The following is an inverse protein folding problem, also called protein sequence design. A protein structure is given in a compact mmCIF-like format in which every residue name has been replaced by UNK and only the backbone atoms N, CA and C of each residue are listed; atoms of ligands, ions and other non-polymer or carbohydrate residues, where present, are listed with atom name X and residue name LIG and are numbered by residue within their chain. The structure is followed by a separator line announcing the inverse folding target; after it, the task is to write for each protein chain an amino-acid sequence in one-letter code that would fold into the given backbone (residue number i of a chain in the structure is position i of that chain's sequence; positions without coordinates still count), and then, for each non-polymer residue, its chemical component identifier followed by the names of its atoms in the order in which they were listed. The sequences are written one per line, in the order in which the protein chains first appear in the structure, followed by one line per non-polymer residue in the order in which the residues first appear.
data_IF_307607340567
#
_entry.id   IF_307607340567
#
_cell.length_a   1.000
_cell.length_b   1.000
_cell.length_c   1.000
_cell.angle_alpha   90.00
_cell.angle_beta   90.00
_cell.angle_gamma   90.00
#
_symmetry.space_group_name_H-M   'P 1'
#
loop_
_entity.id
_entity.type
_entity.pdbx_description
1 polymer ?
#
# COMPACT_ATOMS: atom_id res chain seq x y z
N UNK A 1 8.88 0.50 18.58
CA UNK A 1 8.88 0.54 16.92
C UNK A 1 10.35 -0.37 16.60
N UNK A 2 10.78 -1.04 16.40
CA UNK A 2 11.98 -1.53 16.12
C UNK A 2 12.46 -1.60 14.35
N UNK A 3 13.09 -0.43 14.49
CA UNK A 3 14.03 0.43 13.16
C UNK A 3 13.83 -0.78 12.10
N UNK A 4 14.29 -1.96 12.16
CA UNK A 4 14.43 -2.78 11.16
C UNK A 4 13.51 -3.31 10.24
N UNK A 5 11.96 -2.74 10.59
CA UNK A 5 10.85 -3.46 9.56
C UNK A 5 10.92 -1.76 8.63
N UNK A 6 11.96 -0.83 8.85
CA UNK A 6 11.77 0.29 7.29
C UNK A 6 12.86 -0.38 6.34
N UNK A 7 13.65 -1.47 6.03
CA UNK A 7 14.39 -2.41 5.67
C UNK A 7 14.22 -3.63 5.23
N UNK A 8 13.28 -3.82 4.71
CA UNK A 8 12.37 -4.82 4.16
C UNK A 8 12.45 -3.90 2.81
N UNK A 9 12.68 -5.04 1.56
CA UNK A 9 12.03 -4.69 0.16
C UNK A 9 10.79 -4.14 0.12
N UNK A 10 10.34 -4.69 0.96
CA UNK A 10 9.33 -4.78 1.01
C UNK A 10 7.60 -3.90 1.48
N UNK A 11 8.93 -3.28 2.07
CA UNK A 11 8.38 -1.89 2.91
C UNK A 11 8.15 -0.45 2.50
N UNK A 12 7.58 -0.21 1.63
CA UNK A 12 7.13 1.10 0.92
C UNK A 12 6.94 1.84 1.96
N UNK A 13 7.60 3.17 1.60
CA UNK A 13 7.49 4.22 2.83
C UNK A 13 6.24 4.63 2.35
N UNK A 14 4.97 3.89 3.23
CA UNK A 14 3.58 4.97 3.28
C UNK A 14 3.28 6.12 3.92
N UNK A 15 4.60 6.71 3.64
CA UNK A 15 4.15 8.60 4.18
C UNK A 15 4.29 8.88 2.96
N UNK A 16 4.22 9.09 1.91
CA UNK A 16 4.14 9.48 0.94
C UNK A 16 2.56 9.44 0.04
N UNK A 17 1.57 8.67 0.75
CA UNK A 17 0.57 8.19 -0.31
C UNK A 17 -0.55 9.51 0.35
N UNK A 18 -1.31 9.63 -0.66
CA UNK A 18 -2.24 10.83 -0.19
C UNK A 18 -3.46 10.17 -0.72
N UNK A 19 -4.71 10.50 0.17
CA UNK A 19 -6.33 9.64 0.05
C UNK A 19 -6.43 10.65 -1.65
N UNK A 20 -6.77 9.59 -3.05
CA UNK A 20 -7.15 10.56 -3.79
C UNK A 20 -8.85 11.18 -3.92
N UNK A 21 -9.40 11.57 -2.72
CA UNK A 21 -10.68 12.30 -2.60
C UNK A 21 -10.68 13.43 -1.64
N UNK A 22 -9.90 12.96 -0.45
CA UNK A 22 -9.43 14.01 0.25
C UNK A 22 -8.35 14.91 0.78
N UNK A 23 -7.22 14.08 -0.22
CA UNK A 23 -5.87 14.29 -0.18
C UNK A 23 -4.81 14.25 1.20
N UNK A 24 -6.06 13.48 2.12
CA UNK A 24 -5.63 13.09 3.57
C UNK A 24 -4.32 12.18 3.42
N UNK A 25 -3.11 11.95 4.31
CA UNK A 25 -1.78 11.31 4.68
C UNK A 25 -2.44 9.81 5.91
N UNK A 26 -4.27 10.29 6.74
CA UNK A 26 -4.00 9.40 6.99
C UNK A 26 -4.70 8.21 6.62
N UNK A 27 -3.96 7.02 5.90
CA UNK A 27 -3.74 5.87 5.38
C UNK A 27 -3.18 4.86 5.96
N UNK A 28 -3.80 3.65 5.81
CA UNK A 28 -3.54 1.99 6.83
C UNK A 28 -3.87 1.18 5.41
N UNK A 29 -2.83 0.58 5.62
CA UNK A 29 -2.64 -0.66 4.80
C UNK A 29 -3.75 -1.85 5.06
N UNK A 30 -4.63 -2.26 4.39
CA UNK A 30 -5.98 -3.27 4.37
C UNK A 30 -5.42 -4.21 3.23
N UNK A 31 -5.72 -5.82 3.91
CA UNK A 31 -5.78 -6.90 3.68
C UNK A 31 -6.86 -7.06 2.77
N UNK A 32 -7.15 -7.63 1.70
CA UNK A 32 -8.55 -7.31 0.53
C UNK A 32 -8.30 -9.12 -0.11
N UNK A 33 -8.85 -9.74 -0.15
CA UNK A 33 -8.93 -11.00 -0.71
C UNK A 33 -8.32 -11.12 -2.38
N UNK A 34 -9.11 -9.87 -2.92
CA UNK A 34 -8.86 -9.82 -4.36
C UNK A 34 -7.95 -9.26 -4.66
N UNK A 35 -6.90 -8.21 -3.99
CA UNK A 35 -5.77 -7.91 -4.03
C UNK A 35 -4.48 -8.82 -3.68
N UNK A 36 -4.69 -9.71 -2.77
CA UNK A 36 -3.34 -10.40 -2.21
C UNK A 36 -3.41 -11.63 -3.65
N UNK A 37 -5.00 -11.99 -4.19
CA UNK A 37 -4.37 -13.09 -5.80
C UNK A 37 -3.88 -11.87 -6.50
N UNK A 38 -3.77 -10.78 -6.51
CA UNK A 38 -3.34 -10.30 -7.67
C UNK A 38 -1.95 -9.50 -7.04
N UNK A 39 -1.05 -9.68 -6.39
CA UNK A 39 -0.06 -9.12 -5.06
C UNK A 39 -0.13 -7.43 -5.44
N UNK A 40 -1.54 -7.10 -5.56
CA UNK A 40 -1.26 -5.72 -4.97
C UNK A 40 -1.58 -5.15 -3.75
N UNK A 41 -1.52 -4.11 -3.28
CA UNK A 41 -1.39 -3.31 -1.67
C UNK A 41 -2.64 -2.56 -2.35
N UNK A 42 -3.34 -3.05 -1.10
CA UNK A 42 -4.83 -2.02 -1.24
C UNK A 42 -4.30 -0.81 0.20
N UNK A 43 -5.28 -0.26 0.35
CA UNK A 43 -4.67 1.05 1.18
C UNK A 43 -6.73 1.61 1.43
N UNK A 44 -6.32 2.23 3.03
CA UNK A 44 -8.17 2.74 3.44
C UNK A 44 -7.74 4.01 3.71
N UNK A 45 -8.00 5.45 3.68
CA UNK A 45 -8.12 6.13 4.14
C UNK A 45 -8.75 5.80 5.43
N UNK A 46 -8.07 6.68 6.71
CA UNK A 46 -8.98 6.98 8.14
C UNK A 46 -9.90 7.97 8.10
N UNK A 47 -9.92 8.91 7.18
CA UNK A 47 -10.56 10.24 7.41
C UNK A 47 -12.09 9.93 6.46
N UNK A 48 -11.61 9.53 5.08
CA UNK A 48 -12.55 9.46 4.30
C UNK A 48 -13.80 7.57 3.94
N UNK A 49 -12.73 7.16 5.00
CA UNK A 49 -13.20 5.43 4.46
C UNK A 49 -12.99 5.21 3.31
N UNK A 50 -12.34 5.65 2.46
CA UNK A 50 -12.40 5.08 0.96
C UNK A 50 -11.06 4.12 0.81
N UNK A 51 -11.48 3.40 0.15
CA UNK A 51 -10.35 1.87 -0.70
C UNK A 51 -9.41 2.51 -1.77
N UNK A 52 -8.74 2.38 -1.46
CA UNK A 52 -8.05 2.79 -3.34
C UNK A 52 -6.69 1.57 -3.21
N UNK A 53 -5.88 1.83 -4.35
CA UNK A 53 -4.87 1.36 -4.62
C UNK A 53 -3.37 2.28 -5.51
N UNK A 54 -2.32 2.65 -5.56
CA UNK A 54 -1.58 3.11 -5.64
C UNK A 54 -0.65 2.34 -6.56
N UNK A 55 -0.31 2.81 -7.81
CA UNK A 55 0.07 1.49 -8.69
C UNK A 55 1.89 2.31 -8.31
N UNK A 56 2.32 3.48 -7.47
CA UNK A 56 3.83 3.67 -7.89
C UNK A 56 4.12 2.73 -6.23
N UNK A 57 3.47 2.45 -5.46
CA UNK A 57 3.39 1.79 -4.08
C UNK A 57 3.80 0.05 -4.35
N UNK A 58 2.81 0.12 -5.46
CA UNK A 58 2.63 -1.44 -6.04
C UNK A 58 3.99 -2.31 -6.68
N UNK A 59 5.38 -2.11 -6.16
CA UNK A 59 6.40 -2.82 -5.71
C UNK A 59 6.65 -4.01 -6.47
N UNK A 60 5.22 -4.78 -6.38
CA UNK A 60 5.29 -6.10 -6.97
C UNK A 60 5.38 -6.48 -7.96
N UNK A 61 7.06 -6.04 -8.65
CA UNK A 61 7.44 -6.84 -9.67
C UNK A 61 7.15 -8.23 -9.29
N UNK A 62 6.50 -9.20 -10.06
CA UNK A 62 6.16 -10.38 -10.47
C UNK A 62 7.97 -10.84 -10.62
N UNK A 63 8.42 -11.44 -10.00
CA UNK A 63 9.46 -11.94 -10.36
C UNK A 63 9.78 -13.10 -10.93
N UNK A 64 8.51 -13.66 -11.84
CA UNK A 64 8.38 -15.09 -12.14
C UNK A 64 8.33 -14.55 -14.09
N UNK A 65 9.70 -14.22 -13.97
CA UNK A 65 10.25 -14.10 -15.40
C UNK A 65 9.95 -15.93 -15.81
N UNK A 66 9.14 -15.67 -17.32
CA UNK A 66 8.68 -17.04 -17.81
C UNK A 66 9.75 -17.56 -18.38
#
# INVERSE_FOLDING_TARGET
MSENRRKSPWAYDESGLKCPQCQSTRINRVLDTWAMRRGIQMFKCAVCGKKFYDRGVDDYRPTFER
#
